data_IF_194869007856
#
_entry.id   IF_194869007856
#
_cell.length_a   1.000
_cell.length_b   1.000
_cell.length_c   1.000
_cell.angle_alpha   90.00
_cell.angle_beta   90.00
_cell.angle_gamma   90.00
#
_symmetry.space_group_name_H-M   'P 1'
#
loop_
_entity.id
_entity.type
_entity.pdbx_description
1 polymer ?
#
# COMPACT_ATOMS: atom_id res chain seq x y z
N UNK A 1 -5.90 0.88 -16.80
CA UNK A 1 -6.73 1.84 -16.04
C UNK A 1 -5.99 3.53 -16.32
N UNK A 2 -7.02 4.29 -16.29
CA UNK A 2 -5.93 5.74 -16.70
C UNK A 2 -4.94 6.30 -15.72
N UNK A 3 -5.72 6.42 -14.37
CA UNK A 3 -4.86 7.36 -13.44
C UNK A 3 -4.38 6.01 -12.00
N UNK A 4 -3.16 6.39 -11.94
CA UNK A 4 -2.63 5.49 -10.82
C UNK A 4 -1.07 6.26 -10.32
N UNK A 5 -0.84 6.05 -9.22
CA UNK A 5 0.16 6.55 -8.78
C UNK A 5 0.69 6.29 -7.42
N UNK A 6 1.73 6.06 -6.95
CA UNK A 6 2.49 5.74 -5.19
C UNK A 6 2.46 6.98 -4.48
N UNK A 7 1.94 6.66 -3.11
CA UNK A 7 1.93 8.05 -1.95
C UNK A 7 2.15 7.62 -0.53
N UNK A 8 2.83 8.50 0.43
CA UNK A 8 2.95 7.74 1.65
C UNK A 8 1.27 8.48 2.38
N UNK A 9 1.04 7.65 3.34
CA UNK A 9 0.11 8.15 4.12
C UNK A 9 1.07 8.94 5.57
N UNK A 10 0.53 10.35 5.64
CA UNK A 10 0.61 11.69 6.32
C UNK A 10 0.06 11.20 7.80
N UNK A 11 -1.24 11.07 7.65
CA UNK A 11 -2.45 11.23 8.47
C UNK A 11 -3.47 11.38 8.45
N UNK A 12 -4.33 11.36 9.12
CA UNK A 12 -5.39 11.85 9.46
C UNK A 12 -6.09 12.92 10.07
N UNK A 13 -6.98 13.47 9.16
CA UNK A 13 -7.68 14.84 10.12
C UNK A 13 -8.91 14.98 9.40
N UNK A 14 -9.47 16.38 9.70
CA UNK A 14 -11.23 16.41 9.23
C UNK A 14 -11.02 17.86 8.67
N UNK A 15 -11.61 17.98 7.84
CA UNK A 15 -12.16 19.26 7.15
C UNK A 15 -14.06 19.28 6.69
N UNK A 16 -14.06 20.58 7.08
CA UNK A 16 -15.62 21.22 6.65
C UNK A 16 -15.93 21.21 5.69
N UNK A 17 -16.71 20.88 4.29
CA UNK A 17 -17.20 21.28 3.07
C UNK A 17 -17.65 22.30 3.18
N UNK A 18 -18.16 22.73 1.80
CA UNK A 18 -18.88 24.37 1.74
C UNK A 18 -20.45 24.74 2.26
N UNK A 19 -21.22 23.24 2.63
CA UNK A 19 -22.42 22.96 3.23
C UNK A 19 -21.84 22.79 5.04
N UNK A 20 -20.65 23.16 5.38
CA UNK A 20 -20.67 23.27 6.82
C UNK A 20 -20.31 21.80 7.50
N UNK A 21 -20.61 20.76 7.15
CA UNK A 21 -20.35 19.05 7.08
C UNK A 21 -18.89 18.73 7.32
N UNK A 22 -18.93 18.52 8.61
CA UNK A 22 -17.50 17.69 8.85
C UNK A 22 -17.21 16.44 8.28
N UNK A 23 -15.94 16.71 7.35
CA UNK A 23 -15.63 15.01 6.51
C UNK A 23 -13.93 14.92 7.39
N UNK A 24 -13.84 13.49 7.68
CA UNK A 24 -12.84 12.98 8.01
C UNK A 24 -12.29 12.66 6.86
N UNK A 25 -11.07 12.83 6.78
CA UNK A 25 -9.92 13.09 5.24
C UNK A 25 -8.83 11.89 6.55
N UNK A 26 -8.32 11.36 5.19
CA UNK A 26 -6.71 10.81 5.10
C UNK A 26 -6.31 11.43 4.16
N UNK A 27 -4.89 12.53 4.92
CA UNK A 27 -3.81 12.80 4.08
C UNK A 27 -2.88 12.21 3.42
N UNK A 28 -2.42 11.76 1.49
CA UNK A 28 -1.85 10.96 1.38
C UNK A 28 -0.63 11.88 0.62
N UNK A 29 0.49 12.24 0.81
CA UNK A 29 1.68 12.98 0.23
C UNK A 29 1.95 11.69 -1.13
N UNK A 30 1.29 12.27 -2.65
CA UNK A 30 1.19 11.42 -3.73
C UNK A 30 2.23 11.99 -4.64
N UNK A 31 3.69 11.21 -4.94
CA UNK A 31 4.32 11.59 -6.01
C UNK A 31 5.36 12.69 -4.81
N UNK A 32 6.63 13.47 -6.18
CA UNK A 32 6.45 13.00 -7.43
C UNK A 32 6.94 11.46 -7.44
N UNK A 33 6.45 10.47 -8.83
CA UNK A 33 6.69 9.38 -9.32
C UNK A 33 7.25 9.78 -10.36
N UNK A 34 8.60 8.64 -10.38
CA UNK A 34 9.52 8.77 -11.97
C UNK A 34 9.26 7.56 -12.60
N UNK A 35 8.71 7.43 -13.85
CA UNK A 35 9.02 6.34 -14.70
C UNK A 35 10.60 5.96 -14.48
N UNK A 36 10.33 4.45 -14.24
CA UNK A 36 11.99 4.46 -14.21
C UNK A 36 11.79 2.91 -15.89
N UNK A 37 10.93 2.67 -15.96
CA UNK A 37 10.90 1.75 -17.59
C UNK A 37 9.75 1.49 -17.66
N UNK A 38 9.56 1.39 -19.05
CA UNK A 38 8.23 1.32 -20.46
C UNK A 38 8.52 -0.61 -20.55
N UNK A 39 6.93 -1.00 -20.32
CA UNK A 39 7.81 -2.43 -20.97
C UNK A 39 6.64 -2.56 -21.74
N UNK A 40 7.01 -2.98 -22.93
CA UNK A 40 6.33 -3.35 -24.15
C UNK A 40 5.92 -4.71 -24.44
N UNK A 41 4.87 -4.90 -25.31
CA UNK A 41 4.35 -6.41 -25.47
C UNK A 41 6.09 -7.28 -25.94
N UNK A 42 6.50 -6.42 -27.26
CA UNK A 42 7.23 -6.96 -27.99
C UNK A 42 8.27 -7.87 -26.94
N UNK A 43 8.65 -7.16 -25.98
CA UNK A 43 9.87 -7.31 -25.20
C UNK A 43 9.20 -8.00 -23.95
N UNK A 44 8.18 -7.89 -23.27
CA UNK A 44 8.16 -8.11 -21.98
C UNK A 44 6.88 -8.89 -22.00
N UNK A 45 6.56 -9.11 -23.09
CA UNK A 45 4.69 -9.57 -23.67
C UNK A 45 3.73 -9.40 -22.89
N UNK A 46 4.03 -7.82 -22.22
CA UNK A 46 2.62 -6.93 -21.64
C UNK A 46 2.82 -5.69 -21.60
N UNK A 47 1.96 -4.69 -21.48
CA UNK A 47 2.67 -3.04 -21.43
C UNK A 47 2.12 -2.39 -20.46
N UNK A 48 3.23 -2.01 -19.73
CA UNK A 48 2.91 -1.31 -18.45
C UNK A 48 4.04 -0.46 -18.16
N UNK A 49 3.74 0.88 -17.28
CA UNK A 49 4.85 1.31 -17.00
C UNK A 49 5.51 1.47 -15.34
N UNK A 50 6.62 0.95 -15.40
CA UNK A 50 7.15 0.62 -13.79
C UNK A 50 7.75 2.17 -13.36
N UNK A 51 7.01 2.87 -12.17
CA UNK A 51 7.07 3.80 -11.83
C UNK A 51 7.84 3.98 -9.86
N UNK A 52 9.00 4.21 -10.08
CA UNK A 52 9.98 4.94 -9.13
C UNK A 52 9.03 6.05 -8.01
N UNK A 53 9.74 5.86 -6.57
CA UNK A 53 8.77 6.88 -5.31
C UNK A 53 9.77 6.68 -4.04
N UNK A 54 9.74 7.95 -3.74
CA UNK A 54 10.78 8.74 -2.37
C UNK A 54 12.16 7.75 -2.79
N UNK A 55 13.59 8.75 -2.96
CA UNK A 55 14.59 8.54 -3.04
C UNK A 55 15.08 7.57 -2.14
N UNK A 56 16.28 6.85 -2.85
CA UNK A 56 16.86 5.90 -1.40
C UNK A 56 18.61 6.41 -1.80
N UNK A 57 18.71 6.49 -0.82
CA UNK A 57 20.22 6.73 -0.76
C UNK A 57 21.59 5.68 -1.16
N UNK A 58 22.62 6.18 -2.13
CA UNK A 58 23.35 4.80 -2.14
C UNK A 58 24.14 4.52 -1.37
N UNK A 59 24.26 3.16 -1.55
CA UNK A 59 24.99 1.86 -0.62
C UNK A 59 27.07 2.73 -0.84
N UNK A 60 27.21 3.12 0.18
CA UNK A 60 28.91 3.55 0.02
C UNK A 60 29.82 2.09 0.97
N UNK A 61 30.70 1.64 0.51
CA UNK A 61 31.57 1.08 0.82
C UNK A 61 32.80 1.31 0.47
N UNK A 62 33.23 1.93 1.63
CA UNK A 62 34.87 2.41 1.96
C UNK A 62 35.75 0.79 2.36
N UNK A 63 36.68 0.96 1.75
CA UNK A 63 37.93 0.14 2.42
C UNK A 63 39.10 1.04 3.08
N UNK A 64 39.20 0.59 4.39
CA UNK A 64 40.00 0.91 5.61
C UNK A 64 41.72 0.31 4.52
N UNK A 65 42.48 1.47 5.52
CA UNK A 65 44.11 0.92 4.90
C UNK A 65 44.61 -0.90 5.02
N UNK A 66 43.55 -0.81 6.27
CA UNK A 66 43.71 -2.97 6.26
C UNK A 66 42.86 -3.39 5.59
N UNK A 67 42.59 -3.00 4.42
CA UNK A 67 41.30 -3.79 3.57
C UNK A 67 40.00 -4.11 4.02
N UNK A 68 39.70 -3.63 5.64
CA UNK A 68 38.42 -4.15 5.87
C UNK A 68 37.33 -3.14 5.05
N UNK A 69 36.37 -3.70 4.66
CA UNK A 69 35.21 -2.81 4.47
C UNK A 69 34.23 -1.94 5.45
N UNK A 70 34.27 -0.89 5.31
CA UNK A 70 33.12 -0.41 5.98
C UNK A 70 31.79 0.24 5.05
N UNK A 71 30.97 -0.37 5.37
CA UNK A 71 29.53 0.01 4.76
C UNK A 71 28.87 1.08 5.27
N UNK A 72 28.77 1.88 4.55
CA UNK A 72 28.15 3.12 4.76
C UNK A 72 26.08 3.46 3.99
N UNK A 73 25.29 3.45 4.87
CA UNK A 73 24.02 3.41 4.23
C UNK A 73 23.61 1.67 3.71
N UNK A 74 23.81 0.53 4.78
CA UNK A 74 23.76 -0.50 4.65
C UNK A 74 22.33 -0.92 3.48
N UNK A 75 21.15 -0.19 3.51
CA UNK A 75 20.13 -0.56 2.79
C UNK A 75 20.22 0.33 1.79
N UNK A 76 21.31 0.87 1.46
CA UNK A 76 21.12 1.97 -0.24
C UNK A 76 20.91 1.24 -1.33
N UNK A 77 20.75 2.10 -2.73
CA UNK A 77 20.95 1.48 -3.75
C UNK A 77 22.31 0.69 -4.28
N UNK A 78 21.84 -0.83 -3.82
CA UNK A 78 23.36 -1.88 -4.65
C UNK A 78 23.61 -1.26 -6.18
N UNK A 79 24.64 -1.69 -6.76
CA UNK A 79 25.04 -1.33 -8.29
C UNK A 79 24.33 -2.13 -9.28
N UNK A 80 23.92 -3.43 -9.08
CA UNK A 80 22.27 -3.57 -9.79
C UNK A 80 21.19 -2.83 -9.74
N UNK A 81 20.56 -2.49 -8.95
CA UNK A 81 19.48 -1.51 -8.73
C UNK A 81 20.21 0.37 -9.22
N UNK A 82 21.85 0.51 -9.08
CA UNK A 82 22.01 1.98 -9.46
C UNK A 82 21.53 1.86 -11.16
N UNK A 83 22.41 0.41 -11.84
CA UNK A 83 22.20 0.22 -13.33
C UNK A 83 21.04 0.16 -13.59
N UNK A 84 19.93 -0.09 -13.20
CA UNK A 84 18.48 0.15 -13.22
C UNK A 84 18.45 1.77 -13.99
N UNK A 85 18.33 2.38 -12.56
CA UNK A 85 17.89 3.99 -12.19
C UNK A 85 18.66 4.67 -13.42
N UNK A 86 19.93 4.14 -13.87
CA UNK A 86 20.79 5.42 -14.47
C UNK A 86 20.55 5.08 -16.05
N UNK A 87 19.90 4.03 -16.31
CA UNK A 87 19.01 3.81 -17.91
C UNK A 87 17.78 4.28 -17.94
N UNK A 88 16.95 4.44 -16.47
CA UNK A 88 15.78 5.50 -16.96
C UNK A 88 16.69 7.25 -16.52
N UNK A 89 17.81 7.91 -16.17
CA UNK A 89 18.43 8.97 -15.61
C UNK A 89 18.09 9.30 -14.76
N UNK A 90 17.20 8.96 -13.54
CA UNK A 90 16.95 8.97 -12.49
C UNK A 90 17.62 8.60 -11.23
N UNK A 91 17.15 9.22 -9.87
CA UNK A 91 18.39 9.02 -8.96
C UNK A 91 17.18 7.90 -8.18
N UNK A 92 18.03 7.05 -7.41
CA UNK A 92 17.64 5.43 -6.93
C UNK A 92 16.75 5.61 -6.36
N UNK A 93 15.28 5.21 -6.40
CA UNK A 93 14.03 4.89 -5.81
C UNK A 93 14.02 3.40 -4.62
N UNK A 94 13.08 4.02 -3.51
CA UNK A 94 13.04 2.94 -2.71
C UNK A 94 11.66 1.98 -2.88
N UNK A 95 10.72 2.43 -3.57
CA UNK A 95 9.53 1.75 -4.08
C UNK A 95 9.73 1.86 -5.23
N UNK A 96 9.19 0.53 -6.09
CA UNK A 96 9.20 0.79 -7.53
C UNK A 96 7.54 -0.62 -7.77
N UNK A 97 7.27 0.50 -8.40
CA UNK A 97 5.90 -0.62 -8.84
C UNK A 97 5.26 -0.10 -10.58
N UNK A 98 5.03 -1.25 -10.70
CA UNK A 98 4.47 -1.53 -12.08
C UNK A 98 2.80 -1.17 -12.09
N UNK A 99 2.40 -0.52 -13.33
CA UNK A 99 1.10 0.28 -13.74
C UNK A 99 0.52 -0.26 -14.96
N UNK A 100 -0.71 -0.96 -15.05
CA UNK A 100 -0.82 -1.06 -16.53
C UNK A 100 -1.79 0.16 -16.89
N UNK A 101 -1.51 1.03 -17.34
CA UNK A 101 -2.45 1.72 -17.76
C UNK A 101 -2.47 1.54 -19.36
N UNK A 102 -3.41 2.48 -19.52
CA UNK A 102 -4.20 2.22 -21.04
C UNK A 102 -3.62 2.77 -22.11
N UNK A 103 -2.76 3.79 -21.41
CA UNK A 103 -1.75 4.87 -23.02
C UNK A 103 -0.33 4.59 -22.12
N UNK A 104 0.03 3.42 -21.95
CA UNK A 104 1.46 2.94 -21.25
C UNK A 104 2.18 3.76 -22.53
N UNK A 105 1.77 4.07 -24.04
CA UNK A 105 3.25 4.33 -24.73
C UNK A 105 3.19 5.92 -24.80
N UNK A 106 2.55 6.76 -23.93
CA UNK A 106 2.23 8.52 -23.69
C UNK A 106 3.79 8.44 -22.97
N UNK A 107 3.65 7.33 -22.27
CA UNK A 107 4.84 7.93 -21.13
C UNK A 107 6.22 7.53 -21.76
N UNK A 108 7.32 8.32 -21.02
CA UNK A 108 8.45 8.74 -21.65
C UNK A 108 9.36 8.24 -20.23
N UNK A 109 10.66 7.57 -20.90
CA UNK A 109 11.62 7.48 -19.51
C UNK A 109 12.45 8.96 -18.44
N UNK A 110 12.12 8.92 -17.15
CA UNK A 110 12.03 9.93 -16.29
C UNK A 110 11.24 10.95 -16.08
N UNK A 111 10.01 10.57 -17.02
CA UNK A 111 8.96 11.63 -17.02
C UNK A 111 8.46 11.47 -15.36
N UNK A 112 7.46 12.46 -14.85
CA UNK A 112 7.26 12.52 -14.00
C UNK A 112 6.00 12.58 -13.42
N UNK A 113 5.33 11.60 -12.78
CA UNK A 113 3.80 11.45 -12.05
C UNK A 113 3.63 12.20 -11.05
N UNK A 114 2.81 13.05 -11.09
CA UNK A 114 2.56 13.82 -9.80
C UNK A 114 0.98 13.83 -9.22
N UNK A 115 0.48 14.77 -8.33
CA UNK A 115 -0.69 14.41 -7.75
C UNK A 115 -1.66 15.51 -8.44
N UNK A 116 -1.59 16.05 -9.41
CA UNK A 116 -2.19 16.87 -10.64
C UNK A 116 -3.06 15.90 -11.76
N UNK A 117 -2.49 14.57 -11.71
CA UNK A 117 -3.11 13.62 -12.12
C UNK A 117 -4.88 13.47 -11.99
N UNK A 118 -5.17 13.51 -10.75
CA UNK A 118 -6.52 13.47 -10.23
C UNK A 118 -7.36 14.41 -9.80
N UNK A 119 -8.20 14.83 -9.71
CA UNK A 119 -9.22 15.66 -9.57
C UNK A 119 -10.45 15.33 -8.29
N UNK A 120 -10.30 16.77 -8.01
CA UNK A 120 -11.64 16.49 -6.59
C UNK A 120 -12.89 16.03 -7.18
N UNK A 121 -13.41 15.12 -6.50
CA UNK A 121 -14.71 14.24 -6.62
C UNK A 121 -14.59 13.00 -7.78
N UNK A 122 -12.86 12.88 -7.92
CA UNK A 122 -12.40 11.20 -8.32
C UNK A 122 -12.30 10.78 -7.54
N UNK A 123 -13.09 8.96 -7.84
CA UNK A 123 -13.18 8.04 -7.03
C UNK A 123 -12.03 6.95 -7.16
N UNK A 124 -11.35 6.91 -5.99
CA UNK A 124 -10.07 5.85 -6.67
C UNK A 124 -9.91 4.63 -5.90
N UNK A 125 -9.21 3.46 -5.74
CA UNK A 125 -8.90 2.75 -4.98
C UNK A 125 -7.69 2.70 -4.42
N UNK A 126 -7.73 2.67 -3.02
CA UNK A 126 -6.31 2.56 -2.31
C UNK A 126 -6.18 1.45 -1.40
N UNK A 127 -4.54 0.47 -1.93
CA UNK A 127 -4.28 -0.65 -1.27
C UNK A 127 -2.79 -0.20 -0.86
N UNK A 128 -2.97 -0.40 0.61
CA UNK A 128 -1.96 -0.93 1.15
C UNK A 128 -1.52 -1.79 2.60
N UNK A 129 -0.29 -2.11 2.73
CA UNK A 129 -0.26 -2.93 3.93
C UNK A 129 -0.97 -2.91 5.35
N UNK A 130 -1.73 -3.30 6.06
CA UNK A 130 -2.83 -2.75 6.56
C UNK A 130 -1.32 -3.10 8.66
N UNK A 131 -2.32 -2.44 9.36
CA UNK A 131 -2.01 -2.61 10.50
C UNK A 131 -1.43 -3.74 10.55
N UNK A 132 -0.29 -4.33 11.69
CA UNK A 132 -0.18 -5.58 12.30
C UNK A 132 -1.18 -5.94 13.44
N UNK A 133 -1.51 -6.70 13.91
CA UNK A 133 -2.01 -7.30 15.24
C UNK A 133 -1.50 -8.44 15.69
N UNK A 134 -0.64 -8.82 15.28
CA UNK A 134 0.13 -10.03 15.85
C UNK A 134 -0.84 -11.43 15.99
N UNK A 135 -0.29 -12.11 16.50
CA UNK A 135 -1.41 -13.37 16.79
C UNK A 135 -2.57 -13.26 17.69
N UNK A 136 -3.83 -13.65 17.34
CA UNK A 136 -4.81 -13.05 17.83
C UNK A 136 -5.94 -14.39 17.52
N UNK A 137 -6.45 -14.31 18.61
CA UNK A 137 -7.36 -15.17 19.10
C UNK A 137 -8.61 -15.30 18.25
N UNK A 138 -9.44 -16.48 18.19
CA UNK A 138 -10.60 -16.36 17.07
C UNK A 138 -12.05 -15.65 17.41
N UNK A 139 -12.25 -15.12 18.80
CA UNK A 139 -13.43 -13.90 19.00
C UNK A 139 -12.97 -12.75 18.30
N UNK A 140 -11.21 -12.01 18.39
CA UNK A 140 -11.16 -11.22 18.17
C UNK A 140 -10.75 -10.96 16.56
N UNK A 141 -10.19 -12.05 15.65
CA UNK A 141 -9.84 -12.57 14.44
C UNK A 141 -11.29 -12.58 13.71
N UNK A 142 -12.20 -13.20 14.22
CA UNK A 142 -13.08 -14.01 13.41
C UNK A 142 -14.50 -13.05 13.90
N UNK A 143 -14.50 -12.43 14.97
CA UNK A 143 -15.87 -12.21 15.54
C UNK A 143 -16.87 -12.77 16.36
N UNK A 144 -16.05 -14.56 16.61
CA UNK A 144 -16.46 -15.40 17.44
C UNK A 144 -17.31 -14.39 18.79
N UNK A 145 -18.65 -15.34 19.29
CA UNK A 145 -19.08 -15.14 20.87
C UNK A 145 -17.75 -15.82 21.73
N UNK A 146 -18.02 -14.86 22.67
CA UNK A 146 -17.35 -15.11 23.87
C UNK A 146 -18.36 -16.32 24.86
N UNK A 147 -17.84 -17.07 25.80
CA UNK A 147 -18.40 -17.94 26.87
C UNK A 147 -18.92 -17.19 27.86
N UNK A 148 -19.52 -17.54 28.72
CA UNK A 148 -20.65 -16.78 29.81
C UNK A 148 -19.08 -16.51 30.82
N UNK A 149 -19.12 -15.15 31.33
CA UNK A 149 -18.33 -14.46 32.58
C UNK A 149 -18.67 -14.70 33.70
N UNK A 150 -19.80 -15.27 33.95
CA UNK A 150 -20.31 -15.67 35.52
C UNK A 150 -20.76 -17.87 35.31
N UNK A 151 -21.38 -17.74 36.56
CA UNK A 151 -22.11 -18.79 36.58
C UNK A 151 -21.11 -20.10 36.49
N UNK A 152 -19.97 -20.00 37.26
CA UNK A 152 -18.86 -21.18 37.45
C UNK A 152 -18.14 -21.47 35.95
N UNK A 153 -18.17 -20.51 35.11
CA UNK A 153 -18.05 -21.43 33.87
C UNK A 153 -16.44 -21.13 33.18
N UNK A 154 -15.88 -21.64 32.75
CA UNK A 154 -14.35 -21.85 32.48
C UNK A 154 -14.31 -21.43 30.88
N UNK A 155 -15.05 -21.14 30.41
CA UNK A 155 -15.53 -21.26 28.81
C UNK A 155 -15.05 -19.72 28.40
N UNK A 156 -14.07 -19.12 28.70
CA UNK A 156 -14.49 -17.32 28.32
C UNK A 156 -14.24 -17.02 27.21
N UNK A 157 -12.48 -17.19 26.49
CA UNK A 157 -12.12 -16.50 25.03
C UNK A 157 -11.73 -17.90 24.54
N UNK A 158 -12.01 -18.72 24.90
CA UNK A 158 -11.97 -20.17 24.01
C UNK A 158 -12.22 -20.27 22.50
N UNK A 159 -11.98 -20.74 21.22
CA UNK A 159 -12.15 -21.12 20.40
C UNK A 159 -13.18 -21.59 19.56
N UNK A 160 -13.38 -22.61 20.72
CA UNK A 160 -14.88 -23.72 20.73
C UNK A 160 -14.92 -25.12 20.17
N UNK A 161 -15.66 -25.63 19.62
CA UNK A 161 -15.25 -26.88 18.96
C UNK A 161 -14.70 -27.23 17.98
N UNK A 162 -14.21 -27.49 17.01
CA UNK A 162 -13.54 -27.45 15.91
C UNK A 162 -14.17 -28.43 15.12
N UNK A 163 -15.32 -29.39 15.31
CA UNK A 163 -16.19 -29.98 14.33
C UNK A 163 -16.93 -31.17 15.25
N UNK A 164 -17.74 -31.80 14.45
CA UNK A 164 -18.15 -33.03 14.75
C UNK A 164 -16.98 -34.45 15.18
N UNK A 165 -17.43 -34.95 15.82
CA UNK A 165 -16.57 -36.06 16.15
C UNK A 165 -15.79 -37.31 15.39
N UNK A 166 -16.00 -38.45 14.99
CA UNK A 166 -15.98 -39.99 14.39
C UNK A 166 -16.45 -39.52 12.68
N UNK A 167 -17.38 -38.37 12.47
CA UNK A 167 -18.03 -38.09 11.11
C UNK A 167 -17.93 -36.46 11.16
N UNK A 168 -16.96 -35.98 9.96
CA UNK A 168 -15.64 -36.75 9.04
C UNK A 168 -14.61 -36.46 9.37
N UNK A 169 -14.16 -36.72 10.62
CA UNK A 169 -13.22 -37.13 11.01
C UNK A 169 -12.22 -36.30 11.05
N UNK A 170 -12.31 -34.81 11.03
CA UNK A 170 -11.70 -33.86 10.17
C UNK A 170 -12.14 -32.48 10.58
N UNK A 171 -11.45 -31.47 10.73
CA UNK A 171 -11.22 -30.07 10.72
C UNK A 171 -11.55 -29.57 9.01
N UNK A 172 -12.77 -29.18 8.88
CA UNK A 172 -12.94 -28.09 7.70
C UNK A 172 -11.84 -27.29 7.38
N UNK A 173 -11.75 -27.36 5.64
CA UNK A 173 -10.94 -25.75 5.17
C UNK A 173 -12.24 -24.52 5.37
N UNK A 174 -11.06 -23.62 6.13
CA UNK A 174 -11.85 -22.02 6.40
C UNK A 174 -12.35 -22.11 7.56
N UNK A 175 -12.60 -23.13 8.45
CA UNK A 175 -12.53 -23.14 10.09
C UNK A 175 -11.79 -22.13 10.78
N UNK A 176 -12.36 -20.71 11.29
CA UNK A 176 -11.61 -19.41 11.85
C UNK A 176 -11.00 -20.20 13.18
N UNK A 177 -9.65 -20.24 12.98
CA UNK A 177 -8.61 -20.28 14.10
C UNK A 177 -8.07 -19.28 14.69
N UNK A 178 -6.86 -19.24 15.77
CA UNK A 178 -6.01 -18.19 16.09
C UNK A 178 -5.06 -18.26 15.28
N UNK A 179 -4.84 -16.97 14.83
CA UNK A 179 -3.28 -16.92 13.94
C UNK A 179 -2.91 -15.46 14.14
N UNK A 180 -2.40 -15.01 12.84
CA UNK A 180 -1.65 -13.94 12.88
C UNK A 180 -2.78 -12.81 11.90
N UNK A 181 -2.98 -11.44 12.94
CA UNK A 181 -4.19 -10.97 12.30
C UNK A 181 -3.67 -9.69 11.71
N UNK A 182 -3.71 -9.05 10.50
CA UNK A 182 -3.53 -7.99 9.92
C UNK A 182 -2.02 -7.68 9.32
N UNK A 183 -1.26 -6.64 8.82
CA UNK A 183 0.12 -6.78 8.39
C UNK A 183 -0.38 -7.90 6.96
N UNK A 184 -1.30 -7.36 6.39
CA UNK A 184 -1.88 -8.07 5.17
C UNK A 184 -2.19 -6.92 3.88
N UNK A 185 -2.12 -7.52 2.51
CA UNK A 185 -2.06 -6.03 1.27
C UNK A 185 -3.80 -5.98 1.46
N UNK A 186 -4.39 -4.97 1.57
CA UNK A 186 -5.63 -5.16 1.47
C UNK A 186 -6.03 -3.59 0.64
N UNK A 187 -7.29 -4.05 -0.50
CA UNK A 187 -7.37 -2.22 -1.24
C UNK A 187 -8.76 -1.93 -0.43
N UNK A 188 -9.01 -0.76 0.11
CA UNK A 188 -10.50 0.00 0.20
C UNK A 188 -10.73 0.40 -1.09
N UNK A 189 -12.06 0.67 -1.59
CA UNK A 189 -12.35 0.68 -2.65
C UNK A 189 -13.15 1.92 -2.81
N UNK A 190 -13.51 2.25 -3.80
CA UNK A 190 -14.70 3.51 -4.31
C UNK A 190 -14.37 4.69 -3.09
N UNK A 191 -13.42 5.30 -2.90
CA UNK A 191 -12.89 6.46 -1.70
C UNK A 191 -12.51 7.74 -2.63
N UNK A 192 -13.51 8.63 -2.11
CA UNK A 192 -13.65 9.99 -2.75
C UNK A 192 -12.43 10.91 -2.43
N UNK A 193 -12.07 11.86 -3.31
CA UNK A 193 -10.92 13.06 -3.52
C UNK A 193 -11.79 13.93 -3.11
N UNK A 194 -11.29 14.71 -1.77
CA UNK A 194 -11.86 16.18 -1.40
C UNK A 194 -11.53 17.09 -1.74
N UNK A 195 -9.58 17.00 -1.98
CA UNK A 195 -9.33 18.33 -2.27
C UNK A 195 -7.57 17.67 -2.80
N UNK A 196 -7.13 18.17 -3.69
CA UNK A 196 -6.02 17.94 -4.10
C UNK A 196 -5.25 19.44 -3.80
N UNK A 197 -4.14 18.84 -3.63
CA UNK A 197 -2.94 20.51 -3.35
C UNK A 197 -1.56 20.05 -4.41
N UNK A 198 -1.71 20.51 -5.00
CA UNK A 198 -0.53 20.38 -6.42
C UNK A 198 0.55 20.63 -6.23
N UNK A 199 0.65 22.10 -4.88
CA UNK A 199 1.95 22.53 -4.54
C UNK A 199 2.97 21.47 -3.81
N UNK A 200 2.03 21.00 -2.80
CA UNK A 200 2.23 20.58 -1.95
C UNK A 200 2.70 18.19 -2.23
N UNK A 201 1.75 18.36 -3.24
CA UNK A 201 1.90 16.79 -3.84
C UNK A 201 0.85 16.07 -2.86
N UNK A 202 -0.23 16.61 -2.54
CA UNK A 202 -1.12 16.27 -1.18
C UNK A 202 -2.44 15.82 -2.12
N UNK A 203 -2.82 14.36 -1.42
CA UNK A 203 -4.58 14.31 -2.05
C UNK A 203 -4.89 13.77 -0.07
N UNK A 204 -6.18 14.78 -0.28
CA UNK A 204 -7.17 14.95 0.89
C UNK A 204 -7.92 13.76 0.79
N UNK A 205 -8.38 12.31 1.14
CA UNK A 205 -9.48 11.16 0.94
C UNK A 205 -9.92 11.34 1.91
N UNK A 206 -11.45 11.35 1.72
CA UNK A 206 -12.54 10.62 2.52
C UNK A 206 -12.29 9.60 2.91
N UNK A 207 -12.75 9.13 4.40
CA UNK A 207 -12.42 8.12 5.17
C UNK A 207 -11.21 7.50 5.01
N UNK A 208 -11.11 6.72 5.75
CA UNK A 208 -9.66 5.63 6.19
C UNK A 208 -8.81 5.20 5.27
N UNK A 209 -7.54 5.28 5.16
CA UNK A 209 -6.75 4.36 4.39
C UNK A 209 -5.78 3.42 5.10
N UNK A 210 -5.77 2.14 4.40
CA UNK A 210 -5.02 0.99 5.48
C UNK A 210 -3.88 1.41 5.17
N UNK A 211 -3.31 0.99 6.45
CA UNK A 211 -2.09 1.15 6.90
C UNK A 211 -1.48 2.06 8.14
N UNK A 212 -0.05 1.91 8.65
CA UNK A 212 0.15 2.99 9.77
C UNK A 212 0.27 4.40 8.74
N UNK A 213 0.84 5.39 9.93
CA UNK A 213 1.55 6.49 9.17
C UNK A 213 2.95 6.36 8.45
N UNK A 214 3.47 6.90 7.45
CA UNK A 214 4.26 7.21 6.84
C UNK A 214 4.77 5.31 6.04
N UNK A 215 3.69 4.30 5.85
CA UNK A 215 3.36 3.66 5.21
C UNK A 215 3.49 3.76 3.43
N UNK A 216 3.45 3.39 2.69
CA UNK A 216 3.51 3.56 1.12
C UNK A 216 1.78 2.82 0.71
N UNK A 217 0.96 3.77 0.18
CA UNK A 217 0.02 3.68 -0.65
C UNK A 217 0.08 3.34 -1.54
N UNK A 218 -0.60 2.59 -2.67
CA UNK A 218 -1.11 2.42 -4.29
C UNK A 218 -2.59 2.90 -4.39
N UNK A 219 -2.08 4.13 -5.18
CA UNK A 219 -3.55 4.89 -5.33
C UNK A 219 -3.82 4.46 -6.75
N UNK A 220 -4.88 4.24 -7.21
CA UNK A 220 -5.45 4.24 -8.35
C UNK A 220 -6.90 4.43 -9.29
N UNK A 221 -7.31 4.82 -9.95
CA UNK A 221 -8.71 4.87 -10.60
C UNK A 221 -9.92 3.69 -9.95
N UNK A 222 -10.51 3.80 -9.52
CA UNK A 222 -11.58 2.88 -8.93
C UNK A 222 -12.44 1.75 -10.21
N UNK A 223 -11.87 1.01 -10.09
CA UNK A 223 -13.26 -0.30 -11.21
C UNK A 223 -14.36 -0.01 -11.14
N UNK A 224 -15.12 0.68 -10.27
CA UNK A 224 -16.40 0.56 -9.82
C UNK A 224 -17.42 1.72 -10.32
N UNK A 225 -16.14 2.94 -10.45
CA UNK A 225 -16.91 4.11 -11.16
C UNK A 225 -17.21 3.90 -12.62
N UNK A 226 -18.59 4.36 -12.71
CA UNK A 226 -19.36 4.31 -13.78
C UNK A 226 -20.62 3.95 -14.08
N UNK A 227 -21.25 3.65 -13.10
CA UNK A 227 -22.74 2.73 -12.62
C UNK A 227 -23.33 3.91 -11.81
#
# INVERSE_FOLDING_TARGET
MKKAILATKVGMTQIFNADGVLVPVTVLQAGPCYVTQIKTVDNDGYSAVQVGFVDKKEKVVNKDANGKKEIRNRHGVNKAEKGHFDKAGVSGKRFVREFKFDNAEEYNLADVIKADIFAEGDKIDATAISKGKGFQGAIKRFGQHRGPMAHGSKFHRHQGSNGACSDPSRVFKGKGMPGQMGNKRITIQNLEIVKVDVENNLLLVKGAVPGPKKSLVTIKETVKSGK
#
